data_IF_386511701813
#
_entry.id   IF_386511701813
#
_cell.length_a   1.000
_cell.length_b   1.000
_cell.length_c   1.000
_cell.angle_alpha   90.00
_cell.angle_beta   90.00
_cell.angle_gamma   90.00
#
_symmetry.space_group_name_H-M   'P 1'
#
loop_
_entity.id
_entity.type
_entity.pdbx_description
1 polymer ?
#
# COMPACT_ATOMS: atom_id res chain seq x y z
N UNK A 1 20.33 2.57 12.91
CA UNK A 1 20.73 2.30 12.07
C UNK A 1 19.79 2.83 10.66
N UNK A 2 20.34 3.97 10.05
CA UNK A 2 18.83 4.54 9.10
C UNK A 2 18.71 3.59 7.61
N UNK A 3 17.71 3.14 8.04
CA UNK A 3 17.77 2.31 6.47
C UNK A 3 17.41 3.50 5.39
N UNK A 4 18.00 2.57 4.87
CA UNK A 4 17.42 3.73 2.81
C UNK A 4 16.61 3.23 2.59
N UNK A 5 15.57 4.53 2.40
CA UNK A 5 14.47 4.39 1.81
C UNK A 5 14.26 4.72 0.24
N UNK A 6 13.12 4.39 -0.16
CA UNK A 6 12.29 5.00 -1.45
C UNK A 6 10.85 4.41 -1.53
N UNK A 7 10.58 5.99 -2.67
CA UNK A 7 9.18 5.93 -2.44
C UNK A 7 8.72 5.88 -3.89
N UNK A 8 8.00 5.08 -4.67
CA UNK A 8 7.35 4.83 -5.66
C UNK A 8 5.62 5.27 -5.87
N UNK A 9 5.93 6.52 -6.13
CA UNK A 9 4.59 7.20 -6.50
C UNK A 9 4.12 7.84 -7.95
N UNK A 10 2.90 8.11 -8.54
CA UNK A 10 2.63 8.62 -9.69
C UNK A 10 2.43 10.35 -8.57
N UNK A 11 1.92 10.17 -7.50
CA UNK A 11 1.43 11.49 -6.77
C UNK A 11 2.44 13.05 -6.13
N UNK A 12 2.28 13.97 -6.72
CA UNK A 12 3.36 14.96 -6.31
C UNK A 12 3.58 15.22 -5.31
N UNK A 13 1.67 15.16 -4.09
CA UNK A 13 2.11 15.48 -2.55
C UNK A 13 2.65 14.38 -2.19
N UNK A 14 2.68 13.16 -2.43
CA UNK A 14 3.37 11.95 -1.99
C UNK A 14 4.81 11.94 -2.25
N UNK A 15 4.57 12.80 -3.12
CA UNK A 15 7.06 12.64 -3.60
C UNK A 15 7.49 13.47 -3.06
N UNK A 16 6.29 14.79 -2.28
CA UNK A 16 6.80 15.80 -1.67
C UNK A 16 7.51 15.66 -0.12
N UNK A 17 6.04 14.88 0.68
CA UNK A 17 6.21 14.52 1.73
C UNK A 17 7.64 13.08 1.61
N UNK A 18 7.63 12.44 1.06
CA UNK A 18 8.65 11.24 0.49
C UNK A 18 10.09 11.88 0.39
N UNK A 19 9.78 13.06 0.02
CA UNK A 19 11.39 14.09 0.18
C UNK A 19 11.84 14.75 1.45
N UNK A 20 11.14 15.27 2.07
CA UNK A 20 10.69 15.57 3.58
C UNK A 20 11.35 14.79 4.17
N UNK A 21 10.54 13.17 4.37
CA UNK A 21 10.97 12.19 5.35
C UNK A 21 12.80 11.43 4.76
N UNK A 22 13.15 11.89 4.22
CA UNK A 22 14.31 11.44 3.75
C UNK A 22 14.30 10.72 3.09
N UNK A 23 12.97 9.92 2.42
CA UNK A 23 13.16 8.89 1.40
C UNK A 23 13.45 9.48 -0.09
N UNK A 24 14.13 8.77 -1.14
CA UNK A 24 14.02 8.84 -2.14
C UNK A 24 13.02 8.91 -3.22
N UNK A 25 12.50 9.01 -4.40
CA UNK A 25 11.18 9.44 -5.24
C UNK A 25 11.40 8.39 -6.26
N UNK A 26 10.86 7.60 -6.99
CA UNK A 26 10.88 6.82 -8.16
C UNK A 26 9.40 7.24 -9.14
N UNK A 27 9.37 8.07 -9.72
CA UNK A 27 8.66 8.26 -10.67
C UNK A 27 8.76 8.00 -12.48
N UNK A 28 8.25 7.31 -12.81
CA UNK A 28 8.05 7.43 -14.67
C UNK A 28 7.08 7.88 -14.83
N UNK A 29 6.66 8.16 -16.53
CA UNK A 29 5.70 8.63 -17.52
C UNK A 29 4.46 7.54 -17.52
N UNK A 30 4.32 6.38 -16.92
CA UNK A 30 3.57 5.49 -16.92
C UNK A 30 3.06 5.40 -15.36
N UNK A 31 3.92 5.89 -14.21
CA UNK A 31 3.06 5.93 -12.75
C UNK A 31 2.19 7.05 -12.69
N UNK A 32 1.28 7.25 -13.16
CA UNK A 32 0.09 8.32 -12.48
C UNK A 32 -0.38 7.99 -11.56
N UNK A 33 -0.85 9.36 -10.80
CA UNK A 33 -1.71 9.45 -9.67
C UNK A 33 -3.09 8.82 -10.03
N UNK A 34 -3.54 8.36 -11.04
CA UNK A 34 -4.73 7.57 -11.55
C UNK A 34 -5.56 6.32 -11.75
N UNK A 35 -6.11 5.82 -12.15
CA UNK A 35 -6.98 5.11 -11.98
C UNK A 35 -5.95 3.81 -13.79
N UNK A 36 -5.25 5.29 -14.42
CA UNK A 36 -4.63 4.39 -15.61
C UNK A 36 -3.58 4.19 -14.78
N UNK A 37 -2.76 4.33 -14.07
CA UNK A 37 -1.41 4.13 -13.69
C UNK A 37 -0.88 2.63 -14.11
N UNK A 38 -0.06 2.47 -14.89
CA UNK A 38 0.94 1.23 -15.05
C UNK A 38 1.30 0.46 -13.76
N UNK A 39 0.07 -0.03 -13.03
CA UNK A 39 0.64 -1.55 -12.00
C UNK A 39 1.80 -2.23 -12.03
N UNK A 40 1.74 -2.84 -13.07
CA UNK A 40 2.67 -3.92 -13.60
C UNK A 40 4.01 -3.17 -13.24
N UNK A 41 4.11 -2.02 -14.28
CA UNK A 41 5.64 -1.10 -13.88
C UNK A 41 5.94 -0.58 -12.66
N UNK A 42 4.96 -0.31 -12.03
CA UNK A 42 5.22 -0.53 -10.00
C UNK A 42 5.60 -1.16 -9.46
N UNK A 43 5.07 -2.02 -9.48
CA UNK A 43 5.33 -4.09 -8.92
C UNK A 43 6.68 -4.22 -9.54
N UNK A 44 6.65 -3.53 -10.90
CA UNK A 44 8.41 -4.25 -10.92
C UNK A 44 9.51 -3.61 -10.49
N UNK A 45 9.16 -2.20 -10.90
CA UNK A 45 10.24 -1.41 -9.95
C UNK A 45 10.34 -1.64 -8.70
N UNK A 46 9.11 -1.66 -7.71
CA UNK A 46 9.17 -2.22 -6.68
C UNK A 46 10.03 -2.92 -5.78
N UNK A 47 9.86 -4.52 -7.27
CA UNK A 47 10.71 -5.35 -6.58
C UNK A 47 12.08 -5.01 -6.88
N UNK A 48 12.92 -4.30 -8.08
CA UNK A 48 14.00 -3.66 -8.93
C UNK A 48 14.50 -3.00 -7.28
N UNK A 49 13.90 -2.11 -7.08
CA UNK A 49 14.23 -1.49 -5.44
C UNK A 49 14.66 -1.75 -3.86
N UNK A 50 14.52 -2.95 -4.09
CA UNK A 50 13.78 -4.19 -2.73
C UNK A 50 15.57 -4.53 -2.64
N UNK A 51 16.08 -4.81 -4.32
CA UNK A 51 17.49 -5.39 -3.91
C UNK A 51 18.74 -4.08 -3.72
N UNK A 52 17.98 -2.94 -3.44
CA UNK A 52 19.24 -1.37 -3.26
C UNK A 52 18.23 -1.14 -1.81
N UNK A 53 17.61 -1.43 -1.28
CA UNK A 53 16.99 -0.33 -0.45
C UNK A 53 16.52 -1.07 0.53
N UNK A 54 16.40 -0.81 1.70
CA UNK A 54 16.06 -1.48 3.00
C UNK A 54 14.65 -1.37 3.07
N UNK A 55 14.21 -0.21 2.58
CA UNK A 55 12.35 -0.15 2.56
C UNK A 55 11.78 0.52 0.96
N UNK A 56 10.90 0.16 0.51
CA UNK A 56 10.11 0.51 -0.59
C UNK A 56 8.51 1.17 -0.04
N UNK A 57 8.23 1.74 -0.37
CA UNK A 57 7.10 2.77 -0.35
C UNK A 57 6.38 2.65 -1.49
N UNK A 58 5.10 1.67 -1.99
CA UNK A 58 4.54 1.69 -2.99
C UNK A 58 3.49 2.40 -2.67
N UNK A 59 3.02 3.77 -3.56
CA UNK A 59 1.80 4.72 -3.47
C UNK A 59 1.12 4.22 -4.41
N UNK A 60 -0.12 3.77 -4.35
CA UNK A 60 -1.25 3.83 -5.51
C UNK A 60 -2.77 4.19 -5.20
N UNK A 61 -2.85 5.63 -5.93
CA UNK A 61 -4.24 6.54 -5.61
C UNK A 61 -5.35 5.99 -5.82
N UNK A 62 -5.25 5.58 -7.11
CA UNK A 62 -6.38 5.02 -8.08
C UNK A 62 -7.65 5.01 -7.46
N UNK A 63 -7.91 4.13 -5.70
CA UNK A 63 -8.78 3.57 -5.41
C UNK A 63 -9.70 5.31 -4.91
N UNK A 64 -8.41 6.05 -4.21
CA UNK A 64 -8.83 7.09 -3.93
C UNK A 64 -9.93 8.25 -4.77
N UNK A 65 -9.05 8.09 -6.23
CA UNK A 65 -9.59 9.20 -6.86
C UNK A 65 -11.07 8.64 -7.41
N UNK A 66 -11.18 7.36 -7.52
CA UNK A 66 -12.80 6.40 -8.01
C UNK A 66 -13.82 6.50 -6.79
N UNK A 67 -12.95 6.62 -5.31
CA UNK A 67 -14.31 6.88 -4.91
C UNK A 67 -14.86 7.70 -4.60
N UNK A 68 -13.62 9.21 -5.04
CA UNK A 68 -13.93 11.11 -5.11
C UNK A 68 -14.77 10.92 -6.10
N UNK A 69 -15.06 10.25 -6.93
CA UNK A 69 -15.75 10.30 -8.43
C UNK A 69 -17.04 9.53 -8.00
N UNK A 70 -17.18 9.28 -7.12
CA UNK A 70 -18.48 8.41 -6.68
C UNK A 70 -18.57 6.85 -7.38
N UNK A 71 -17.37 6.20 -8.08
CA UNK A 71 -17.20 5.49 -9.11
C UNK A 71 -17.27 4.01 -7.92
N UNK A 72 -18.39 3.61 -7.26
CA UNK A 72 -17.52 1.72 -6.25
C UNK A 72 -17.25 0.77 -7.22
N UNK A 73 -17.77 1.00 -8.57
CA UNK A 73 -17.22 -0.20 -9.66
C UNK A 73 -16.12 -0.33 -9.75
N UNK A 74 -15.72 1.26 -10.18
CA UNK A 74 -14.20 1.16 -10.81
C UNK A 74 -13.42 1.13 -9.42
N UNK A 75 -13.51 1.78 -8.45
CA UNK A 75 -12.80 1.12 -7.22
C UNK A 75 -12.44 -0.24 -7.07
N UNK A 76 -13.72 -1.17 -7.02
CA UNK A 76 -13.78 -2.75 -6.74
C UNK A 76 -12.83 -3.04 -7.68
N UNK A 77 -12.79 -2.91 -9.44
CA UNK A 77 -12.37 -3.15 -10.59
C UNK A 77 -11.29 -2.74 -10.62
N UNK A 78 -10.53 -1.82 -9.59
CA UNK A 78 -8.87 -1.33 -9.63
C UNK A 78 -8.33 -2.19 -8.47
N UNK A 79 -8.85 -2.37 -7.63
CA UNK A 79 -8.76 -3.13 -6.41
C UNK A 79 -8.51 -4.45 -6.71
N UNK A 80 -9.30 -5.15 -7.54
CA UNK A 80 -8.85 -6.33 -8.29
C UNK A 80 -7.50 -6.91 -9.47
N UNK A 81 -6.99 -5.49 -9.50
CA UNK A 81 -5.95 -5.52 -10.52
C UNK A 81 -4.96 -5.55 -9.41
N UNK A 82 -4.65 -4.36 -8.58
CA UNK A 82 -3.72 -4.16 -7.54
C UNK A 82 -3.76 -5.93 -7.23
N UNK A 83 -4.60 -6.46 -6.25
CA UNK A 83 -4.48 -7.65 -5.95
C UNK A 83 -3.61 -8.96 -6.91
N UNK A 84 -3.89 -8.73 -8.15
CA UNK A 84 -3.19 -9.61 -9.41
C UNK A 84 -2.32 -9.35 -9.37
N UNK A 85 -1.52 -7.76 -9.12
CA UNK A 85 -0.51 -7.79 -9.65
C UNK A 85 0.40 -7.95 -8.31
N UNK A 86 -0.22 -7.73 -7.24
CA UNK A 86 0.89 -8.07 -6.01
C UNK A 86 0.57 -9.58 -5.95
N UNK A 87 0.07 -10.56 -6.60
CA UNK A 87 -0.10 -11.80 -6.21
C UNK A 87 1.04 -12.42 -7.29
N UNK A 88 1.23 -11.79 -8.56
CA UNK A 88 2.52 -12.05 -9.27
C UNK A 88 3.82 -11.42 -8.25
N UNK A 89 3.50 -10.25 -7.88
CA UNK A 89 5.08 -10.06 -7.29
C UNK A 89 5.44 -10.83 -5.96
N UNK A 90 4.75 -11.23 -5.53
CA UNK A 90 4.69 -12.58 -4.17
C UNK A 90 5.29 -13.46 -4.88
N UNK A 91 4.45 -13.57 -5.93
CA UNK A 91 5.50 -15.47 -6.70
C UNK A 91 7.12 -15.39 -6.84
N UNK A 92 7.26 -13.84 -7.44
CA UNK A 92 8.85 -14.05 -7.91
C UNK A 92 9.50 -13.92 -6.55
N UNK A 93 8.98 -12.94 -5.55
CA UNK A 93 9.69 -12.46 -4.31
C UNK A 93 9.17 -13.35 -3.15
N UNK A 94 10.33 -14.65 -3.16
CA UNK A 94 10.36 -15.57 -2.08
C UNK A 94 11.07 -15.02 -0.78
N UNK A 95 12.17 -14.43 -1.22
CA UNK A 95 13.16 -14.15 -0.37
C UNK A 95 12.44 -13.57 1.03
N UNK A 96 13.40 -12.91 1.82
CA UNK A 96 12.85 -12.44 3.08
C UNK A 96 12.09 -11.17 3.41
N UNK A 97 11.07 -11.11 2.69
CA UNK A 97 10.57 -9.46 2.63
C UNK A 97 9.42 -9.85 3.95
N UNK A 98 9.25 -8.78 3.95
CA UNK A 98 8.06 -8.14 5.26
C UNK A 98 7.19 -7.35 4.38
N UNK A 99 6.01 -7.54 4.10
CA UNK A 99 4.91 -6.53 3.80
C UNK A 99 4.30 -5.83 4.25
N UNK A 100 3.61 -4.50 4.55
CA UNK A 100 2.46 -4.33 5.18
C UNK A 100 1.54 -3.56 3.81
N UNK A 101 0.47 -3.84 4.27
CA UNK A 101 -0.36 -3.20 3.53
C UNK A 101 -2.00 -2.71 3.71
N UNK A 102 -1.75 -1.12 3.82
CA UNK A 102 -2.81 -0.54 4.49
C UNK A 102 -3.38 1.08 3.65
N UNK A 103 -3.98 2.01 3.75
CA UNK A 103 -4.50 3.11 3.38
C UNK A 103 -3.76 4.07 4.65
N UNK A 104 -4.14 5.43 3.86
CA UNK A 104 -3.73 6.35 4.68
C UNK A 104 -5.07 7.19 5.24
N UNK A 105 -6.40 6.97 4.46
CA UNK A 105 -7.49 7.56 5.26
C UNK A 105 -8.61 5.96 4.38
N UNK A 106 -9.59 5.91 4.87
CA UNK A 106 -10.88 6.03 4.24
C UNK A 106 -11.60 7.34 3.15
N UNK A 107 -12.06 6.29 2.05
CA UNK A 107 -12.45 7.61 1.06
C UNK A 107 -14.02 7.13 0.79
N UNK A 108 -15.05 7.78 0.94
CA UNK A 108 -16.00 6.95 1.23
C UNK A 108 -16.68 7.39 -0.31
N UNK A 109 -17.02 6.04 -0.97
CA UNK A 109 -17.36 6.37 -2.59
C UNK A 109 -18.80 6.74 -2.63
N UNK A 110 -19.76 6.82 -1.90
CA UNK A 110 -21.31 7.23 -2.23
C UNK A 110 -21.29 8.67 -2.06
N UNK A 111 -20.13 9.10 -0.83
CA UNK A 111 -20.38 10.35 -0.83
C UNK A 111 -19.15 11.63 -1.49
N UNK A 112 -18.29 10.53 -1.65
CA UNK A 112 -17.05 10.99 -2.35
C UNK A 112 -16.26 11.78 -1.61
N UNK A 113 -16.31 11.52 -0.26
CA UNK A 113 -15.05 12.28 0.71
C UNK A 113 -14.67 11.40 1.36
N UNK A 114 -13.53 12.03 2.41
CA UNK A 114 -12.73 11.12 3.52
C UNK A 114 -13.49 11.52 4.22
N UNK A 115 -13.60 10.34 4.93
CA UNK A 115 -14.92 9.80 6.72
C UNK A 115 -13.15 9.75 7.72
N UNK A 116 -13.20 9.45 8.85
CA UNK A 116 -13.02 9.15 9.94
C UNK A 116 -13.10 7.76 10.62
N UNK A 117 -13.00 6.61 9.81
CA UNK A 117 -13.19 5.36 9.79
C UNK A 117 -11.83 5.29 10.02
N UNK A 118 -11.31 3.62 10.68
CA UNK A 118 -10.26 3.11 10.37
C UNK A 118 -9.85 2.25 9.29
N UNK A 119 -8.54 2.44 9.30
CA UNK A 119 -8.18 1.52 7.73
C UNK A 119 -8.01 0.26 8.15
N UNK A 120 -7.72 -1.00 7.19
CA UNK A 120 -7.39 -2.14 7.22
C UNK A 120 -5.80 -2.15 7.59
N UNK A 121 -5.10 -3.07 8.09
CA UNK A 121 -3.50 -3.19 8.32
C UNK A 121 -3.28 -5.08 8.17
N UNK A 122 -2.75 -4.98 6.98
CA UNK A 122 -2.23 -6.78 6.94
C UNK A 122 -0.68 -6.25 7.06
N UNK A 123 0.04 -7.37 8.01
CA UNK A 123 1.57 -7.29 7.69
C UNK A 123 1.46 -8.99 7.49
N UNK A 124 2.50 -9.34 6.54
CA UNK A 124 2.81 -10.56 6.22
C UNK A 124 4.10 -10.92 5.55
N UNK A 125 4.91 -11.68 5.53
CA UNK A 125 6.29 -12.50 5.30
C UNK A 125 6.90 -12.60 6.41
N UNK A 126 8.52 -12.66 6.57
CA UNK A 126 9.53 -13.47 7.34
C UNK A 126 9.18 -12.57 8.80
N UNK A 127 8.80 -13.74 9.76
CA UNK A 127 8.68 -13.45 11.44
C UNK A 127 7.34 -13.53 11.50
N UNK A 128 6.48 -12.67 10.78
CA UNK A 128 5.33 -12.74 11.27
C UNK A 128 4.45 -13.72 11.13
N UNK A 129 3.67 -14.49 12.48
CA UNK A 129 2.71 -15.31 12.12
C UNK A 129 1.45 -14.91 12.10
N UNK A 130 1.06 -15.84 11.37
CA UNK A 130 -0.44 -15.12 10.86
C UNK A 130 -1.78 -15.87 12.17
N UNK A 131 -2.30 -15.20 11.66
CA UNK A 131 -4.06 -15.31 12.61
C UNK A 131 -4.95 -15.93 11.80
N UNK A 132 -6.09 -16.46 12.11
CA UNK A 132 -7.19 -16.88 11.89
C UNK A 132 -7.91 -16.14 10.59
N UNK A 133 -7.56 -14.73 10.50
CA UNK A 133 -8.37 -14.07 9.33
C UNK A 133 -7.90 -14.46 7.97
N UNK A 134 -8.95 -13.92 7.00
CA UNK A 134 -8.20 -14.77 5.91
C UNK A 134 -8.99 -14.48 4.56
N UNK A 135 -9.80 -13.26 4.95
CA UNK A 135 -10.03 -12.19 3.68
C UNK A 135 -9.03 -10.47 4.57
N UNK A 136 -8.96 -9.92 3.55
CA UNK A 136 -8.46 -8.28 4.20
C UNK A 136 -9.75 -7.43 3.38
N UNK A 137 -10.26 -7.20 4.16
CA UNK A 137 -11.28 -6.30 4.47
C UNK A 137 -11.40 -5.32 5.94
N UNK A 138 -12.48 -4.24 6.06
CA UNK A 138 -12.70 -3.65 7.46
C UNK A 138 -13.43 -4.29 8.01
N UNK A 139 -14.23 -5.71 7.97
CA UNK A 139 -15.04 -6.13 8.99
C UNK A 139 -14.26 -7.31 9.30
N UNK A 140 -13.62 -8.46 8.57
CA UNK A 140 -12.69 -9.33 9.14
C UNK A 140 -11.21 -8.74 9.90
N UNK A 141 -10.75 -7.97 9.28
CA UNK A 141 -9.37 -7.68 9.85
C UNK A 141 -9.94 -6.88 11.44
N UNK A 142 -11.24 -7.08 11.99
CA UNK A 142 -11.56 -6.82 13.81
C UNK A 142 -10.84 -7.88 14.45
N UNK A 143 -11.43 -8.80 13.88
CA UNK A 143 -10.94 -10.05 14.11
C UNK A 143 -9.38 -10.60 14.69
N UNK A 144 -8.69 -9.90 13.79
CA UNK A 144 -7.07 -10.11 13.72
C UNK A 144 -6.17 -9.59 14.96
N UNK A 145 -5.49 -10.81 15.25
CA UNK A 145 -4.61 -10.31 16.24
C UNK A 145 -3.63 -9.02 16.48
N UNK A 146 -3.35 -8.33 15.35
CA UNK A 146 -2.96 -7.19 15.82
C UNK A 146 -3.82 -5.74 16.07
N UNK A 147 -4.79 -5.76 16.54
CA UNK A 147 -5.98 -5.18 16.98
C UNK A 147 -5.92 -3.71 16.48
N UNK A 148 -6.54 -2.90 17.10
CA UNK A 148 -6.78 -1.72 16.74
C UNK A 148 -5.85 -0.77 17.53
N UNK A 149 -4.91 0.64 16.52
CA UNK A 149 -3.98 0.96 16.90
C UNK A 149 -3.70 2.43 16.39
N UNK A 150 -2.47 2.99 16.81
CA UNK A 150 -2.47 4.48 16.06
C UNK A 150 -1.44 3.74 14.54
N UNK A 151 -1.33 4.72 13.21
CA UNK A 151 -0.76 4.54 12.35
C UNK A 151 0.88 4.95 12.90
N UNK A 152 1.00 5.83 14.04
CA UNK A 152 2.15 5.74 14.33
C UNK A 152 3.17 4.32 15.12
N UNK A 153 2.19 3.68 15.42
CA UNK A 153 2.52 2.21 15.85
C UNK A 153 2.93 1.21 15.36
N UNK A 154 2.70 1.45 13.61
CA UNK A 154 2.57 0.87 12.52
C UNK A 154 4.40 0.17 12.62
N UNK A 155 5.35 0.83 12.35
CA UNK A 155 6.43 0.22 12.56
C UNK A 155 7.23 -0.71 13.86
N UNK A 156 6.53 0.01 14.98
CA UNK A 156 6.67 -1.46 16.45
C UNK A 156 6.63 -2.23 15.82
N UNK A 157 5.16 -2.83 15.24
CA UNK A 157 4.53 -3.86 14.87
C UNK A 157 5.45 -4.19 13.54
N UNK A 158 5.59 -3.68 12.73
CA UNK A 158 6.35 -4.18 11.54
C UNK A 158 8.06 -4.35 11.77
N UNK A 159 8.92 -3.67 12.72
CA UNK A 159 9.83 -4.60 12.86
C UNK A 159 9.76 -5.42 13.90
N UNK A 160 9.20 -5.83 15.15
CA UNK A 160 8.72 -6.60 15.82
C UNK A 160 9.04 -7.83 15.54
#
# INVERSE_FOLDING_TARGET
MGLSGICITGDDTISGIASVTGLKVCKTKEMTANLDTNLTEKFKVAGNMLDKHGLVVLHIKGCDIAAHNKEPVKKKDFLQKIDSELGKFLKIRTDKLRLAITADHSTWSKEGTHIDDPVPVLLHGHGIKSDSVTEFDEHQVLNGKLGRFRMYQLWDKFFA
#
